data_IF_986603634551
#
_entry.id   IF_986603634551
#
_cell.length_a   1.000
_cell.length_b   1.000
_cell.length_c   1.000
_cell.angle_alpha   90.00
_cell.angle_beta   90.00
_cell.angle_gamma   90.00
#
_symmetry.space_group_name_H-M   'P 1'
#
loop_
_entity.id
_entity.type
_entity.pdbx_description
1 polymer ?
#
# COMPACT_ATOMS: atom_id res chain seq x y z
N UNK A 1 9.78 -14.02 -11.55
CA UNK A 1 8.88 -12.24 -11.73
C UNK A 1 7.57 -12.77 -11.69
N UNK A 2 6.87 -11.64 -10.73
CA UNK A 2 5.43 -12.17 -10.61
C UNK A 2 5.20 -11.26 -11.90
N UNK A 3 4.13 -11.66 -12.57
CA UNK A 3 2.95 -11.04 -13.73
C UNK A 3 1.74 -11.21 -12.76
N UNK A 4 1.43 -9.57 -13.23
CA UNK A 4 0.25 -9.26 -12.65
C UNK A 4 -0.68 -9.14 -13.69
N UNK A 5 -2.49 -9.55 -14.02
CA UNK A 5 -2.79 -9.51 -15.14
C UNK A 5 -4.37 -8.35 -14.64
N UNK A 6 -4.28 -7.61 -15.71
CA UNK A 6 -5.44 -6.54 -15.68
C UNK A 6 -6.29 -7.08 -16.73
N UNK A 7 -7.73 -6.15 -16.73
CA UNK A 7 -8.81 -5.95 -17.46
C UNK A 7 -8.68 -4.58 -17.97
N UNK A 8 -8.55 -4.25 -19.35
CA UNK A 8 -8.82 -3.20 -19.93
C UNK A 8 -10.25 -2.48 -19.22
N UNK A 9 -11.18 -2.52 -18.85
CA UNK A 9 -11.88 -1.90 -18.08
C UNK A 9 -11.43 -1.38 -16.73
N UNK A 10 -10.87 -2.75 -15.76
CA UNK A 10 -10.11 -2.51 -14.83
C UNK A 10 -8.81 -0.79 -14.66
N UNK A 11 -8.10 -1.06 -15.83
CA UNK A 11 -7.87 0.19 -16.30
C UNK A 11 -7.46 1.47 -16.27
N UNK A 12 -8.82 1.44 -17.28
CA UNK A 12 -9.09 3.10 -17.38
C UNK A 12 -10.29 3.36 -15.86
N UNK A 13 -10.81 2.19 -15.36
CA UNK A 13 -11.39 2.93 -14.04
C UNK A 13 -10.25 2.72 -12.99
N UNK A 14 -8.95 2.74 -12.77
CA UNK A 14 -7.82 3.34 -12.16
C UNK A 14 -7.41 4.24 -12.70
N UNK A 15 -7.63 4.58 -13.71
CA UNK A 15 -6.87 6.03 -14.77
C UNK A 15 -8.02 6.74 -14.08
N UNK A 16 -8.84 6.87 -14.18
CA UNK A 16 -10.58 7.44 -13.91
C UNK A 16 -10.18 8.47 -12.51
N UNK A 17 -10.23 7.64 -11.57
CA UNK A 17 -9.98 7.62 -10.31
C UNK A 17 -8.43 8.29 -9.74
N UNK A 18 -7.73 8.29 -10.46
CA UNK A 18 -6.30 9.00 -10.50
C UNK A 18 -5.42 7.81 -9.41
N UNK A 19 -5.59 6.52 -9.61
CA UNK A 19 -4.74 5.79 -9.14
C UNK A 19 -3.29 5.90 -9.18
N UNK A 20 -2.35 5.95 -8.23
CA UNK A 20 -0.94 5.65 -7.93
C UNK A 20 -0.33 4.90 -8.67
N UNK A 21 -1.12 3.46 -8.87
CA UNK A 21 -0.84 2.35 -9.81
C UNK A 21 -0.90 3.64 -11.42
N UNK A 22 -1.59 3.59 -11.93
CA UNK A 22 -1.84 4.51 -13.07
C UNK A 22 -0.50 5.81 -13.22
N UNK A 23 -0.45 6.23 -12.48
CA UNK A 23 0.86 7.80 -12.35
C UNK A 23 1.60 7.06 -12.24
N UNK A 24 2.36 5.81 -11.57
CA UNK A 24 3.75 5.15 -11.88
C UNK A 24 4.00 4.73 -13.70
N UNK A 25 3.54 4.08 -13.75
CA UNK A 25 2.66 3.50 -15.34
C UNK A 25 3.13 4.70 -16.34
N UNK A 26 2.40 5.88 -15.65
CA UNK A 26 2.78 7.25 -16.44
C UNK A 26 4.28 7.58 -16.44
N UNK A 27 4.71 7.23 -15.24
CA UNK A 27 6.12 8.20 -14.99
C UNK A 27 7.23 7.17 -15.20
N UNK A 28 7.25 6.12 -14.91
CA UNK A 28 8.33 4.94 -14.72
C UNK A 28 7.76 3.95 -15.62
N UNK A 29 6.57 3.52 -16.07
CA UNK A 29 6.26 2.45 -17.11
C UNK A 29 7.13 2.67 -18.37
N UNK A 30 7.31 1.58 -18.70
CA UNK A 30 7.91 1.00 -20.34
C UNK A 30 6.64 -0.16 -20.51
N UNK A 31 5.74 0.67 -21.84
CA UNK A 31 5.18 -0.47 -22.93
C UNK A 31 5.63 -0.97 -23.63
N UNK A 32 5.78 -2.77 -23.74
CA UNK A 32 6.39 -3.19 -24.89
C UNK A 32 5.30 -3.92 -25.58
N UNK A 33 4.09 -3.71 -25.69
CA UNK A 33 3.27 -3.87 -26.76
C UNK A 33 2.29 -3.38 -26.27
N UNK A 34 1.25 -2.96 -26.56
CA UNK A 34 -0.23 -2.38 -27.03
C UNK A 34 -0.63 -2.79 -27.89
N UNK A 35 -0.83 -4.04 -28.81
CA UNK A 35 -1.62 -3.91 -29.94
C UNK A 35 -3.15 -3.49 -30.54
N UNK A 36 -3.42 -3.25 -29.14
CA UNK A 36 -4.92 -2.65 -28.95
C UNK A 36 -4.97 -1.56 -28.35
N UNK A 37 -4.22 -0.60 -28.03
CA UNK A 37 -3.94 0.85 -27.48
C UNK A 37 -4.73 0.72 -26.12
N UNK A 38 -5.19 -0.32 -25.31
CA UNK A 38 -5.77 -0.49 -24.32
C UNK A 38 -5.23 0.32 -22.92
N UNK A 39 -3.30 0.03 -23.09
CA UNK A 39 -2.80 0.88 -22.15
C UNK A 39 -2.09 2.33 -22.31
N UNK A 40 -2.53 3.01 -23.87
CA UNK A 40 -1.82 4.31 -23.99
C UNK A 40 -3.34 4.44 -24.10
N UNK A 41 -5.13 3.98 -24.36
CA UNK A 41 -6.19 4.54 -23.34
C UNK A 41 -6.27 4.40 -22.51
N UNK A 42 -5.68 4.16 -21.79
CA UNK A 42 -5.57 4.17 -20.03
C UNK A 42 -4.82 5.23 -19.47
N UNK A 43 -3.68 5.69 -19.49
CA UNK A 43 -2.66 6.69 -19.07
C UNK A 43 -3.32 8.00 -20.10
N UNK A 44 -3.87 7.93 -20.92
CA UNK A 44 -4.73 9.36 -21.85
C UNK A 44 -5.59 9.52 -20.78
N UNK A 45 -6.46 8.78 -20.29
CA UNK A 45 -7.93 9.02 -19.63
C UNK A 45 -6.84 9.36 -18.16
N UNK A 46 -6.41 9.08 -17.32
CA UNK A 46 -5.65 9.39 -15.87
C UNK A 46 -6.17 10.78 -16.04
N UNK A 47 -6.70 11.21 -14.33
CA UNK A 47 -7.11 12.16 -14.02
C UNK A 47 -6.59 12.32 -12.37
N UNK A 48 -5.94 13.15 -12.00
CA UNK A 48 -5.53 13.31 -10.86
C UNK A 48 -6.12 13.62 -9.89
N UNK A 49 -6.45 12.84 -8.76
CA UNK A 49 -7.32 12.72 -7.95
C UNK A 49 -7.18 14.52 -7.17
N UNK A 50 -8.44 14.85 -6.87
CA UNK A 50 -7.99 16.23 -5.83
C UNK A 50 -7.36 16.30 -4.41
N UNK A 51 -7.12 14.56 -4.31
CA UNK A 51 -6.05 14.85 -3.09
C UNK A 51 -6.25 13.11 -2.99
N UNK A 52 -4.98 12.87 -1.89
CA UNK A 52 -5.04 11.58 -1.29
C UNK A 52 -4.94 11.31 0.16
N UNK A 53 -6.03 11.99 0.07
CA UNK A 53 -6.55 12.33 2.19
C UNK A 53 -7.44 11.18 2.29
N UNK A 54 -8.63 10.58 1.21
CA UNK A 54 -9.05 9.47 1.47
C UNK A 54 -8.08 8.26 1.66
N UNK A 55 -7.36 7.86 0.72
CA UNK A 55 -5.92 7.02 0.61
C UNK A 55 -5.20 7.01 2.05
N UNK A 56 -5.23 8.25 2.50
CA UNK A 56 -4.44 8.52 4.00
C UNK A 56 -4.77 7.86 4.88
N UNK A 57 -6.23 8.21 5.10
CA UNK A 57 -6.99 8.17 6.13
C UNK A 57 -7.11 6.73 5.93
N UNK A 58 -7.42 5.45 5.14
CA UNK A 58 -7.54 4.55 4.91
C UNK A 58 -5.98 3.96 5.13
N UNK A 59 -4.96 4.07 4.76
CA UNK A 59 -3.55 3.61 5.81
C UNK A 59 -3.38 3.94 6.70
N UNK A 60 -3.73 5.16 7.40
CA UNK A 60 -3.81 5.19 8.88
C UNK A 60 -4.89 3.98 9.96
N UNK A 61 -5.83 4.03 9.36
CA UNK A 61 -6.63 2.96 9.79
C UNK A 61 -5.93 1.64 10.09
N UNK A 62 -5.41 1.14 8.74
CA UNK A 62 -4.76 -0.09 8.83
C UNK A 62 -3.54 -0.19 9.08
N UNK A 63 -2.66 1.00 9.44
CA UNK A 63 -1.62 1.22 10.15
C UNK A 63 -1.71 1.11 11.74
N UNK A 64 -3.27 1.39 12.82
CA UNK A 64 -3.54 1.34 13.75
C UNK A 64 -3.92 -0.12 13.83
N UNK A 65 -4.32 -0.94 13.47
CA UNK A 65 -4.70 -2.13 13.14
C UNK A 65 -3.26 -3.12 13.19
N UNK A 66 -2.30 -2.72 12.55
CA UNK A 66 -1.21 -3.57 12.78
C UNK A 66 -0.55 -3.45 13.77
N UNK A 67 -1.03 -2.55 15.04
CA UNK A 67 -0.22 -2.53 15.88
C UNK A 67 -0.36 -3.14 17.27
N UNK A 68 -0.26 -4.47 16.73
CA UNK A 68 -0.83 -5.81 17.97
C UNK A 68 0.25 -6.07 18.89
N UNK A 69 -0.42 -6.87 19.80
CA UNK A 69 0.77 -7.45 20.64
C UNK A 69 1.97 -8.46 20.21
N UNK A 70 2.37 -9.31 20.86
CA UNK A 70 3.56 -9.87 20.49
C UNK A 70 2.59 -11.68 20.34
N UNK A 71 1.34 -11.84 20.54
CA UNK A 71 1.11 -13.03 20.71
C UNK A 71 0.32 -13.11 19.19
N UNK A 72 -0.83 -12.49 19.09
CA UNK A 72 -1.14 -11.94 17.52
C UNK A 72 0.14 -12.15 16.56
N UNK A 73 1.15 -10.69 16.79
CA UNK A 73 2.10 -10.71 15.88
C UNK A 73 2.61 -11.86 15.12
N UNK A 74 2.26 -13.07 16.28
CA UNK A 74 3.66 -14.16 15.98
C UNK A 74 2.56 -14.74 14.94
N UNK A 75 1.50 -14.88 15.22
CA UNK A 75 0.45 -15.91 14.32
C UNK A 75 0.32 -15.04 12.57
N UNK A 76 0.93 -13.82 12.73
CA UNK A 76 0.02 -13.43 11.41
C UNK A 76 1.48 -12.43 10.93
N UNK A 77 2.73 -12.76 11.76
CA UNK A 77 3.94 -12.19 11.36
C UNK A 77 4.71 -11.59 10.14
N UNK A 78 4.89 -12.41 9.30
CA UNK A 78 4.72 -11.95 7.78
C UNK A 78 3.77 -11.38 7.08
N UNK A 79 2.14 -11.51 7.17
CA UNK A 79 1.44 -10.50 6.88
C UNK A 79 1.00 -9.08 7.48
N UNK A 80 1.04 -9.04 8.68
CA UNK A 80 1.75 -7.82 9.65
C UNK A 80 2.59 -6.99 8.74
N UNK A 81 4.37 -7.93 8.78
CA UNK A 81 5.48 -7.09 8.12
C UNK A 81 5.43 -6.34 6.69
N UNK A 82 4.83 -7.41 5.84
CA UNK A 82 4.58 -7.49 4.64
C UNK A 82 3.23 -5.89 4.38
N UNK A 83 2.24 -5.87 4.69
CA UNK A 83 1.38 -5.07 5.02
C UNK A 83 1.80 -3.34 5.37
N UNK A 84 2.76 -3.56 6.38
CA UNK A 84 3.12 -2.56 7.38
C UNK A 84 4.71 -1.70 5.90
N UNK A 85 5.12 -2.44 5.52
CA UNK A 85 6.36 -2.03 4.61
C UNK A 85 4.69 -1.41 3.38
N UNK A 86 4.48 -2.01 2.90
CA UNK A 86 3.08 -1.69 1.77
C UNK A 86 2.31 -0.03 2.57
N UNK A 87 2.10 0.04 3.83
CA UNK A 87 1.66 0.95 3.98
C UNK A 87 2.23 2.49 3.82
N UNK A 88 3.60 2.31 3.94
CA UNK A 88 5.00 3.05 4.63
C UNK A 88 5.23 3.42 3.46
N UNK A 89 5.25 2.65 2.60
CA UNK A 89 5.61 2.82 0.96
C UNK A 89 4.53 3.73 0.03
N UNK A 90 3.56 3.01 0.62
CA UNK A 90 2.69 3.95 -0.53
C UNK A 90 1.91 5.58 0.07
N UNK A 91 1.64 5.07 2.01
CA UNK A 91 2.20 7.29 2.48
C UNK A 91 3.36 7.50 1.60
N UNK A 92 4.69 6.94 1.44
CA UNK A 92 5.66 8.35 0.91
C UNK A 92 5.22 8.62 -0.88
N UNK A 93 4.97 7.42 -1.69
CA UNK A 93 4.74 7.81 -3.21
C UNK A 93 3.32 9.13 -3.14
N UNK A 94 1.91 8.77 -1.99
CA UNK A 94 0.90 9.53 -2.09
C UNK A 94 1.78 10.96 -1.71
N UNK A 95 2.60 11.54 -0.89
CA UNK A 95 3.01 11.94 -0.71
C UNK A 95 3.90 12.47 -1.06
N UNK A 96 4.69 12.18 -2.26
CA UNK A 96 5.56 12.91 -3.19
C UNK A 96 4.45 12.97 -4.68
N UNK A 97 3.72 12.12 -4.87
CA UNK A 97 2.78 13.24 -5.65
C UNK A 97 1.67 14.24 -5.46
N UNK A 98 1.33 14.03 -4.27
CA UNK A 98 0.60 15.54 -3.57
C UNK A 98 1.26 16.22 -3.80
N UNK A 99 2.41 16.15 -3.39
CA UNK A 99 3.71 17.53 -3.75
C UNK A 99 3.71 17.68 -5.10
N UNK A 100 3.26 17.10 -6.04
CA UNK A 100 3.16 17.60 -7.91
C UNK A 100 4.74 16.97 -7.93
N UNK A 101 5.60 16.26 -7.23
CA UNK A 101 6.91 15.10 -7.92
C UNK A 101 6.66 14.25 -7.55
N UNK A 102 5.48 13.25 -8.45
CA UNK A 102 5.69 11.83 -8.37
C UNK A 102 6.98 11.27 -8.36
N UNK A 103 7.53 9.86 -7.15
CA UNK A 103 8.59 9.04 -7.75
C UNK A 103 8.06 8.06 -6.91
N UNK A 104 8.45 6.95 -7.92
CA UNK A 104 8.24 5.76 -7.21
C UNK A 104 9.43 4.78 -7.00
N UNK A 105 10.81 5.22 -6.97
CA UNK A 105 11.70 4.17 -6.66
C UNK A 105 11.78 5.03 -5.06
N UNK A 106 11.27 3.57 -4.00
CA UNK A 106 11.61 4.19 -2.81
C UNK A 106 12.95 4.30 -2.29
N UNK A 107 13.93 4.18 -2.73
CA UNK A 107 15.06 4.78 -2.49
C UNK A 107 15.66 6.57 -2.62
N UNK A 108 14.99 6.83 -3.76
CA UNK A 108 14.49 8.33 -3.98
C UNK A 108 13.59 8.98 -3.38
N UNK A 109 12.55 8.62 -3.20
CA UNK A 109 11.53 8.99 -2.54
C UNK A 109 11.81 9.50 -0.94
N UNK A 110 12.21 8.14 -0.22
CA UNK A 110 12.51 8.29 0.94
C UNK A 110 13.85 9.47 1.19
N UNK A 111 14.44 9.64 0.11
CA UNK A 111 15.48 10.35 0.18
C UNK A 111 16.92 10.03 0.96
N UNK A 112 17.75 10.90 1.46
CA UNK A 112 19.30 10.50 2.35
C UNK A 112 18.45 10.68 4.13
N UNK A 113 17.20 11.52 4.26
CA UNK A 113 17.40 12.11 5.23
C UNK A 113 16.28 10.90 6.41
N UNK A 114 15.35 10.25 5.65
CA UNK A 114 15.26 8.91 6.29
C UNK A 114 16.16 7.26 6.42
N UNK A 115 16.80 7.72 7.10
CA UNK A 115 17.46 6.03 6.68
C UNK A 115 16.70 5.09 7.13
N UNK A 116 15.62 5.36 8.48
CA UNK A 116 15.54 4.05 9.14
C UNK A 116 14.11 3.83 7.84
N UNK A 117 13.53 4.54 7.47
CA UNK A 117 12.32 4.31 6.45
C UNK A 117 13.12 3.41 5.29
N UNK A 118 14.09 4.14 5.10
CA UNK A 118 14.74 3.74 4.04
C UNK A 118 15.10 1.79 4.10
N UNK A 119 15.54 1.60 5.47
CA UNK A 119 16.14 0.18 6.11
C UNK A 119 14.86 -0.50 5.62
N UNK A 120 13.61 -0.13 6.13
CA UNK A 120 12.27 -1.08 6.46
C UNK A 120 11.73 -1.14 4.87
N UNK A 121 12.03 -0.53 3.84
CA UNK A 121 11.47 -0.42 2.67
C UNK A 121 12.12 -1.54 1.68
N UNK A 122 13.33 -1.76 1.97
CA UNK A 122 14.54 -2.68 1.67
C UNK A 122 14.46 -3.63 2.26
N UNK A 123 13.79 -4.12 3.13
CA UNK A 123 13.29 -5.46 3.71
C UNK A 123 11.88 -6.24 2.72
N UNK A 124 11.53 -5.67 2.03
CA UNK A 124 10.51 -5.79 1.26
C UNK A 124 11.34 -7.53 0.20
N UNK A 125 12.24 -6.82 0.44
CA UNK A 125 13.31 -8.08 -0.39
C UNK A 125 14.03 -9.48 -0.01
N UNK A 126 13.35 -9.04 1.35
CA UNK A 126 13.82 -10.55 2.05
C UNK A 126 13.15 -11.75 2.24
N UNK A 127 13.55 -13.21 2.03
CA UNK A 127 12.47 -13.73 1.66
C UNK A 127 11.97 -14.35 2.83
N UNK A 128 12.34 -13.68 3.98
CA UNK A 128 11.56 -14.15 5.26
C UNK A 128 11.71 -12.70 6.31
N UNK A 129 10.61 -11.92 7.04
CA UNK A 129 11.12 -11.12 8.20
C UNK A 129 10.70 -11.88 9.18
N UNK A 130 11.67 -11.60 10.71
CA UNK A 130 11.73 -11.22 11.66
C UNK A 130 10.95 -11.07 12.19
N UNK A 131 10.87 -11.48 13.97
CA UNK A 131 9.84 -10.62 14.91
C UNK A 131 10.56 -9.47 15.48
N UNK A 132 11.77 -9.04 15.03
CA UNK A 132 12.24 -7.74 15.58
C UNK A 132 12.13 -6.66 14.07
N UNK A 133 12.23 -7.32 12.90
CA UNK A 133 12.06 -6.62 11.73
C UNK A 133 10.42 -6.05 11.78
N UNK A 134 9.80 -7.02 12.44
CA UNK A 134 8.57 -6.67 12.31
C UNK A 134 7.82 -5.55 13.71
N UNK A 135 8.68 -5.73 14.90
CA UNK A 135 8.98 -4.81 16.05
C UNK A 135 9.00 -3.33 15.20
N UNK A 136 10.36 -3.25 14.46
CA UNK A 136 11.04 -2.12 13.98
C UNK A 136 9.65 -1.18 12.87
N UNK A 137 9.08 -2.47 12.00
CA UNK A 137 7.81 -1.80 10.94
C UNK A 137 6.88 -0.73 11.90
N UNK A 138 6.31 -1.75 13.02
CA UNK A 138 5.20 -1.08 13.67
C UNK A 138 5.36 0.08 14.15
N UNK A 139 6.77 -0.03 14.83
CA UNK A 139 7.38 1.28 15.26
C UNK A 139 7.45 2.48 14.61
N UNK A 140 7.45 2.45 13.26
CA UNK A 140 7.72 3.11 12.23
C UNK A 140 6.04 3.71 11.64
N UNK A 141 5.54 2.88 11.55
CA UNK A 141 4.11 2.81 11.71
C UNK A 141 3.38 3.90 12.65
N UNK A 142 3.63 3.70 13.78
CA UNK A 142 3.00 4.38 14.54
C UNK A 142 3.67 5.88 14.53
N UNK A 143 4.78 5.53 14.31
CA UNK A 143 5.90 7.31 13.98
C UNK A 143 5.36 8.19 12.63
N UNK A 144 5.36 7.44 11.82
CA UNK A 144 4.87 7.97 10.33
C UNK A 144 3.24 8.04 10.33
N UNK A 145 1.82 7.41 10.74
CA UNK A 145 0.72 7.76 10.61
C UNK A 145 0.32 8.16 12.09
N UNK A 146 1.06 8.66 13.00
CA UNK A 146 0.60 9.05 14.64
C UNK A 146 -0.23 8.17 15.12
N UNK A 147 -0.27 7.31 15.12
CA UNK A 147 -0.82 6.35 15.79
C UNK A 147 -0.28 5.43 16.49
N UNK A 148 -1.67 4.63 17.18
CA UNK A 148 -1.47 4.12 18.82
C UNK A 148 -2.13 2.56 18.57
N UNK A 149 -2.05 1.68 19.35
CA UNK A 149 -2.38 0.13 19.28
C UNK A 149 -3.90 0.59 19.65
N UNK A 150 -4.82 -0.34 19.37
CA UNK A 150 -6.24 0.07 19.66
C UNK A 150 -6.35 -1.17 20.57
N UNK A 151 -5.24 -1.89 20.69
CA UNK A 151 -5.90 -3.14 21.67
C UNK A 151 -7.35 -4.14 20.90
N UNK A 152 -7.56 -4.22 19.77
CA UNK A 152 -8.31 -4.86 18.95
C UNK A 152 -7.35 -5.67 18.64
N UNK A 153 -7.98 -7.24 18.08
CA UNK A 153 -7.54 -8.50 17.34
C UNK A 153 -7.88 -7.56 15.65
N UNK A 154 -7.06 -8.12 15.21
CA UNK A 154 -6.79 -7.81 13.40
C UNK A 154 -7.99 -8.33 12.95
N UNK A 155 -9.42 -9.58 13.24
CA UNK A 155 -10.09 -9.99 12.84
C UNK A 155 -10.89 -8.85 13.32
N UNK A 156 -11.06 -8.51 14.29
CA UNK A 156 -12.29 -7.24 14.89
C UNK A 156 -12.34 -6.27 14.25
N UNK A 157 -11.04 -5.68 14.34
CA UNK A 157 -10.44 -4.69 13.38
C UNK A 157 -10.98 -4.25 11.62
N UNK A 158 -10.87 -5.58 11.27
CA UNK A 158 -11.02 -5.80 9.31
C UNK A 158 -12.52 -5.92 9.54
N UNK A 159 -13.49 -6.52 10.33
CA UNK A 159 -14.88 -6.67 10.66
C UNK A 159 -15.30 -5.36 10.63
N UNK A 160 -14.97 -4.57 11.78
CA UNK A 160 -15.16 -2.99 11.85
C UNK A 160 -14.60 -2.34 10.70
N UNK A 161 -14.43 -1.99 10.30
CA UNK A 161 -13.78 -1.14 9.19
C UNK A 161 -14.29 -1.72 8.08
N UNK A 162 -15.04 -3.26 7.63
CA UNK A 162 -15.64 -3.52 6.34
C UNK A 162 -17.17 -2.51 6.16
N UNK A 163 -17.17 -2.09 7.10
CA UNK A 163 -18.31 -0.89 7.29
C UNK A 163 -18.00 0.73 6.81
N UNK A 164 -16.94 1.08 7.59
CA UNK A 164 -16.56 2.07 7.45
C UNK A 164 -15.36 2.57 6.31
N UNK A 165 -14.79 1.93 6.66
CA UNK A 165 -13.64 1.75 5.24
C UNK A 165 -13.14 0.12 4.67
N UNK A 166 -13.65 -0.01 3.98
CA UNK A 166 -13.64 -1.21 3.42
C UNK A 166 -12.47 -1.41 2.43
N UNK A 167 -11.35 -0.39 1.96
CA UNK A 167 -10.12 -0.65 1.54
C UNK A 167 -9.26 -0.50 2.44
N UNK A 168 -9.23 0.29 3.82
CA UNK A 168 -8.65 -0.39 5.08
C UNK A 168 -8.76 -2.01 5.59
N UNK A 169 -10.18 -2.03 5.51
CA UNK A 169 -10.46 -3.61 5.78
C UNK A 169 -10.06 -4.96 5.15
N UNK A 170 -10.31 -4.54 3.61
CA UNK A 170 -9.56 -5.07 2.60
C UNK A 170 -7.71 -5.60 2.82
N UNK A 171 -7.02 -4.55 3.12
CA UNK A 171 -5.72 -4.24 3.51
C UNK A 171 -5.19 -5.50 4.87
N UNK A 172 -6.47 -5.40 5.65
CA UNK A 172 -5.97 -6.30 6.97
C UNK A 172 -6.42 -7.43 6.62
N UNK A 173 -7.86 -7.87 6.17
CA UNK A 173 -7.93 -9.12 5.52
C UNK A 173 -6.80 -9.93 5.08
N UNK A 174 -6.17 -9.23 4.50
CA UNK A 174 -4.65 -10.03 3.60
C UNK A 174 -3.74 -10.11 4.52
N UNK A 175 -3.37 -9.26 5.25
CA UNK A 175 -2.25 -9.53 6.70
C UNK A 175 -2.81 -10.74 7.10
N UNK A 176 -3.86 -10.84 7.59
CA UNK A 176 -4.55 -12.05 8.03
C UNK A 176 -4.57 -13.61 7.59
N UNK A 177 -4.88 -13.56 6.51
CA UNK A 177 -4.57 -14.26 5.16
C UNK A 177 -3.11 -14.95 4.99
N UNK A 178 -3.07 -15.96 5.52
CA UNK A 178 -1.74 -16.77 4.83
C UNK A 178 -0.60 -16.68 3.60
N UNK A 179 -2.12 -16.33 2.74
CA UNK A 179 -1.55 -15.86 0.89
C UNK A 179 -0.48 -14.54 1.18
N UNK A 180 0.68 -14.71 1.20
CA UNK A 180 1.54 -13.55 1.01
C UNK A 180 1.97 -12.79 0.07
N UNK A 181 1.25 -12.94 -1.48
CA UNK A 181 1.41 -12.35 -2.47
C UNK A 181 0.34 -10.62 -2.26
N UNK A 182 0.76 -9.76 -2.08
CA UNK A 182 0.08 -8.54 -1.59
C UNK A 182 -0.36 -8.50 -3.17
N UNK A 183 -1.43 -8.94 -3.80
CA UNK A 183 -2.03 -8.29 -5.56
C UNK A 183 -2.81 -7.31 -5.06
N UNK A 184 -1.99 -5.77 -6.20
CA UNK A 184 -2.82 -5.07 -6.23
C UNK A 184 -3.90 -4.84 -6.73
N UNK A 185 -4.28 -6.35 -7.26
CA UNK A 185 -6.05 -6.09 -7.76
C UNK A 185 -7.19 -6.91 -7.18
N UNK A 186 -6.38 -7.28 -5.76
CA UNK A 186 -7.34 -7.47 -4.65
C UNK A 186 -7.97 -6.21 -3.85
N UNK A 187 -7.15 -4.87 -4.11
CA UNK A 187 -7.74 -4.06 -3.77
C UNK A 187 -9.10 -3.06 -4.50
N UNK A 188 -10.29 -3.27 -3.46
CA UNK A 188 -11.30 -2.68 -4.00
C UNK A 188 -10.67 -0.89 -4.25
N UNK A 189 -10.42 -0.03 -5.60
CA UNK A 189 -9.88 1.16 -5.59
C UNK A 189 -11.16 1.81 -4.53
N UNK A 190 -10.48 2.70 -3.24
CA UNK A 190 -11.48 3.84 -2.49
C UNK A 190 -12.29 4.28 -3.55
N UNK A 191 -13.47 4.62 -3.06
CA UNK A 191 -14.39 5.50 -3.44
C UNK A 191 -13.85 6.83 -4.07
N UNK A 192 -14.29 7.45 -4.67
CA UNK A 192 -13.65 9.10 -4.47
C UNK A 192 -14.72 9.76 -3.74
#
# INVERSE_FOLDING_TARGET
>A
MAVTAYTAAHLHQMAIQGSLFILHLIVDGVVIEDEHGVIESALVAYTPPPSYESLRVALREAAAALLVDDLELRDHLEGIGRLGIYLLRTDLYASAAAAGRPQFDADVAAGIEDAELLCILRMRRLPRLKESDVHAIQAKLASVFRVSPSGEQLTDAAVRLAASNPHASGLITQAISKNVVMDYNAFPLPPL
#
